data_IF_827256186194
#
_entry.id   IF_827256186194
#
_cell.length_a   1.000
_cell.length_b   1.000
_cell.length_c   1.000
_cell.angle_alpha   90.00
_cell.angle_beta   90.00
_cell.angle_gamma   90.00
#
_symmetry.space_group_name_H-M   'P 1'
#
loop_
_entity.id
_entity.type
_entity.pdbx_description
1 polymer ?
#
# COMPACT_ATOMS: atom_id res chain seq x y z
N UNK A 1 1.54 -10.58 15.81
CA UNK A 1 1.25 -11.74 15.45
C UNK A 1 1.91 -11.99 13.72
N UNK A 2 3.16 -12.29 13.57
CA UNK A 2 3.37 -12.90 12.34
C UNK A 2 2.93 -14.11 11.49
N UNK A 3 1.73 -13.56 11.04
CA UNK A 3 1.13 -14.96 10.04
C UNK A 3 2.10 -14.93 8.96
N UNK A 4 2.12 -15.98 8.17
CA UNK A 4 3.11 -16.19 6.93
C UNK A 4 2.82 -15.16 5.78
N UNK A 5 3.36 -15.04 5.32
CA UNK A 5 3.31 -13.82 3.63
C UNK A 5 2.29 -14.58 3.33
N UNK A 6 1.33 -13.48 2.79
CA UNK A 6 0.13 -13.93 2.17
C UNK A 6 -0.13 -13.08 1.27
N UNK A 7 -0.86 -13.32 -0.23
CA UNK A 7 -1.47 -12.24 -1.02
C UNK A 7 -3.08 -11.39 -0.62
N UNK A 8 -2.94 -10.44 -0.73
CA UNK A 8 -3.90 -9.74 -0.03
C UNK A 8 -4.82 -8.86 -1.07
N UNK A 9 -6.73 -9.17 -1.47
CA UNK A 9 -6.94 -8.37 -2.34
C UNK A 9 -7.60 -6.86 -1.31
N UNK A 10 -7.26 -5.28 -1.99
CA UNK A 10 -7.89 -4.58 -1.20
C UNK A 10 -8.84 -3.77 -2.41
N UNK A 11 -10.13 -4.05 -2.26
CA UNK A 11 -11.21 -3.32 -3.02
C UNK A 11 -11.25 -1.77 -3.06
N UNK A 12 -11.13 -0.89 -3.81
CA UNK A 12 -11.34 0.65 -3.52
C UNK A 12 -9.93 0.87 -2.88
N UNK A 13 -9.45 2.01 -3.42
CA UNK A 13 -8.22 3.02 -3.62
C UNK A 13 -8.60 4.15 -2.97
N UNK A 14 -9.23 4.31 -2.28
CA UNK A 14 -10.02 5.73 -0.91
C UNK A 14 -9.03 5.53 0.41
N UNK A 15 -8.86 6.76 0.91
CA UNK A 15 -8.43 7.35 1.72
C UNK A 15 -7.89 6.08 2.80
N UNK A 16 -8.96 5.15 2.93
CA UNK A 16 -9.00 3.77 4.03
C UNK A 16 -8.48 2.63 3.24
N UNK A 17 -8.97 2.31 1.48
CA UNK A 17 -8.72 1.33 1.21
C UNK A 17 -6.94 1.43 0.81
N UNK A 18 -6.14 2.45 0.65
CA UNK A 18 -4.71 3.08 0.02
C UNK A 18 -4.26 2.96 1.80
N UNK A 19 -4.50 3.48 2.79
CA UNK A 19 -4.23 3.37 4.29
C UNK A 19 -3.87 1.61 4.50
N UNK A 20 -4.96 0.63 4.27
CA UNK A 20 -5.09 -0.75 4.55
C UNK A 20 -3.88 -1.38 4.06
N UNK A 21 -3.45 -1.23 2.48
CA UNK A 21 -2.96 -1.83 1.79
C UNK A 21 -2.01 -1.20 2.60
N UNK A 22 -1.24 -0.07 2.58
CA UNK A 22 -0.06 0.77 3.37
C UNK A 22 0.53 -0.64 4.47
N UNK A 23 -0.25 -0.56 5.38
CA UNK A 23 0.09 -1.04 6.50
C UNK A 23 -0.38 -2.65 6.16
N UNK A 24 -1.19 -3.77 5.47
CA UNK A 24 -0.39 -4.96 5.04
C UNK A 24 0.89 -5.06 4.41
N UNK A 25 0.83 -4.04 3.53
CA UNK A 25 2.62 -4.50 2.81
C UNK A 25 3.59 -3.94 3.46
N UNK A 26 3.65 -3.30 4.50
CA UNK A 26 4.84 -3.27 6.02
C UNK A 26 4.89 -4.07 6.80
N UNK A 27 3.62 -4.48 6.55
CA UNK A 27 3.69 -5.90 7.56
C UNK A 27 4.21 -7.10 7.26
N UNK A 28 4.13 -7.19 5.64
CA UNK A 28 4.96 -8.52 5.31
C UNK A 28 4.07 -8.84 4.13
N UNK A 29 2.88 -8.73 3.69
CA UNK A 29 1.81 -9.15 2.80
C UNK A 29 2.42 -8.79 1.38
N UNK A 30 1.86 -9.38 0.33
CA UNK A 30 1.91 -9.07 -1.02
C UNK A 30 0.33 -8.41 -1.50
N UNK A 31 0.16 -6.98 -2.04
CA UNK A 31 -1.16 -6.37 -1.80
C UNK A 31 -1.47 -5.96 -3.30
N UNK A 32 -2.69 -6.42 -3.68
CA UNK A 32 -3.06 -5.78 -5.07
C UNK A 32 -4.07 -4.55 -4.13
N UNK A 33 -4.59 -3.25 -4.70
CA UNK A 33 -5.09 -2.39 -4.42
C UNK A 33 -6.24 -2.34 -5.71
N UNK A 34 -7.38 -2.57 -5.97
CA UNK A 34 -8.01 -1.94 -7.23
C UNK A 34 -9.03 -0.88 -7.44
N UNK A 35 -9.48 -0.18 -8.05
CA UNK A 35 -10.40 0.54 -8.05
C UNK A 35 -10.48 0.96 -9.82
N UNK A 36 -12.14 1.56 -9.70
CA UNK A 36 -12.94 1.61 -11.14
C UNK A 36 -11.55 3.01 -12.04
N UNK A 37 -10.99 3.76 -11.03
CA UNK A 37 -10.66 5.09 -11.61
C UNK A 37 -9.47 5.02 -11.66
N UNK A 38 -8.41 5.60 -12.06
CA UNK A 38 -6.51 5.46 -12.31
C UNK A 38 -6.54 6.57 -11.72
N UNK A 39 -7.57 7.67 -11.33
CA UNK A 39 -6.74 8.89 -10.61
C UNK A 39 -7.16 8.49 -9.30
N UNK A 40 -7.98 7.39 -9.00
CA UNK A 40 -8.10 6.57 -7.53
C UNK A 40 -6.80 6.45 -7.45
N UNK A 41 -6.15 5.47 -8.17
CA UNK A 41 -5.37 4.97 -8.06
C UNK A 41 -3.53 5.58 -7.91
N UNK A 42 -3.68 6.43 -8.51
CA UNK A 42 -2.72 7.42 -8.59
C UNK A 42 -2.47 8.42 -7.40
N UNK A 43 -3.72 9.05 -6.57
CA UNK A 43 -4.22 9.42 -5.49
C UNK A 43 -3.70 8.56 -4.41
N UNK A 44 -3.74 7.26 -4.36
CA UNK A 44 -3.62 6.14 -3.66
C UNK A 44 -2.22 6.07 -3.89
N UNK A 45 -1.43 5.53 -4.52
CA UNK A 45 0.26 5.60 -4.77
C UNK A 45 0.87 6.66 -4.54
N UNK A 46 0.32 7.80 -4.38
CA UNK A 46 1.03 9.31 -3.85
C UNK A 46 0.89 9.25 -2.16
N UNK A 47 -0.47 9.01 -2.14
CA UNK A 47 -0.82 9.21 -0.84
C UNK A 47 0.23 8.08 0.17
N UNK A 48 0.62 6.85 -0.21
CA UNK A 48 1.15 5.55 0.39
C UNK A 48 2.68 5.85 0.47
N UNK A 49 3.06 6.59 -0.76
CA UNK A 49 4.37 6.51 -0.53
C UNK A 49 4.89 8.07 0.07
N UNK A 50 3.90 9.15 -0.37
CA UNK A 50 4.73 10.65 -0.27
C UNK A 50 3.74 11.19 1.06
N UNK A 51 2.40 10.89 0.96
CA UNK A 51 1.57 11.61 1.98
C UNK A 51 2.00 11.39 3.17
N UNK A 52 0.94 12.18 3.86
CA UNK A 52 1.31 13.16 5.02
C UNK A 52 1.37 11.55 6.29
N UNK A 53 1.01 10.68 5.73
CA UNK A 53 0.77 9.16 6.90
C UNK A 53 1.20 8.04 5.81
N UNK A 54 2.27 8.19 4.66
CA UNK A 54 2.50 6.96 3.60
C UNK A 54 4.43 7.06 4.66
N UNK A 55 4.52 6.08 3.98
CA UNK A 55 5.69 5.38 4.13
C UNK A 55 7.19 6.13 4.11
N UNK A 56 7.26 6.97 3.55
CA UNK A 56 8.78 8.07 3.12
C UNK A 56 8.50 8.83 4.54
N UNK A 57 6.85 9.23 4.92
CA UNK A 57 7.11 10.41 6.09
C UNK A 57 7.21 9.46 7.60
N UNK A 58 6.57 8.15 7.71
CA UNK A 58 6.94 6.90 8.52
C UNK A 58 8.40 6.83 8.63
N UNK A 59 9.47 6.89 7.74
CA UNK A 59 10.97 7.11 7.26
C UNK A 59 11.24 7.95 8.27
N UNK A 60 10.97 9.18 7.83
CA UNK A 60 11.09 10.95 8.60
C UNK A 60 10.49 10.76 10.16
N UNK A 61 9.41 9.85 10.44
CA UNK A 61 9.35 9.90 12.14
C UNK A 61 10.02 8.90 12.68
N UNK A 62 10.81 8.22 11.95
CA UNK A 62 11.73 7.13 12.72
C UNK A 62 10.87 5.78 13.35
N UNK A 63 9.55 5.55 12.34
CA UNK A 63 9.00 4.71 12.71
C UNK A 63 8.88 3.22 11.51
N UNK A 64 9.50 3.99 10.90
CA UNK A 64 10.11 2.70 9.32
C UNK A 64 11.33 2.90 9.09
N UNK A 65 12.33 1.92 8.74
CA UNK A 65 13.26 2.34 7.88
C UNK A 65 13.26 2.33 6.39
N UNK A 66 14.15 2.88 5.77
CA UNK A 66 13.75 3.37 4.28
C UNK A 66 13.72 2.08 3.84
N UNK A 67 14.87 0.80 3.77
CA UNK A 67 14.83 -0.20 3.16
C UNK A 67 13.05 -1.02 3.50
N UNK A 68 12.66 -0.95 4.91
CA UNK A 68 11.28 -1.09 5.15
C UNK A 68 10.40 -0.85 4.07
N UNK A 69 10.70 0.82 3.94
CA UNK A 69 9.65 1.57 3.11
C UNK A 69 9.59 1.05 1.90
N UNK A 70 10.59 0.76 1.22
CA UNK A 70 11.44 0.26 0.04
C UNK A 70 10.52 -0.78 -0.54
N UNK A 71 10.61 -1.76 0.80
CA UNK A 71 9.76 -3.31 0.61
C UNK A 71 8.80 -3.13 0.68
N UNK A 72 7.78 -2.22 1.32
CA UNK A 72 6.55 -2.07 1.39
C UNK A 72 6.05 -1.41 -0.08
N UNK A 73 6.64 -0.78 -0.77
CA UNK A 73 6.17 -0.57 -1.77
C UNK A 73 6.15 -0.99 -3.28
N UNK A 74 7.20 -2.21 -3.26
CA UNK A 74 7.23 -3.17 -3.71
C UNK A 74 6.48 -4.58 -3.76
N UNK A 75 5.58 -4.42 -2.39
CA UNK A 75 4.89 -5.48 -2.60
C UNK A 75 3.32 -5.04 -3.05
N UNK A 76 3.14 -3.83 -2.97
CA UNK A 76 1.78 -3.06 -3.64
C UNK A 76 2.06 -2.97 -5.08
N UNK A 77 0.24 -3.18 -5.17
CA UNK A 77 0.55 -3.42 -7.08
C UNK A 77 -0.85 -2.27 -6.67
N UNK A 78 -1.23 -1.07 -7.60
CA UNK A 78 -2.48 -0.96 -8.09
C UNK A 78 -2.56 -0.39 -9.44
N UNK A 79 -4.22 -1.59 -9.59
CA UNK A 79 -4.48 -1.84 -10.59
C UNK A 79 -6.32 -1.51 -10.66
N UNK A 80 -6.54 -1.21 -12.07
CA UNK A 80 -8.08 -1.90 -12.53
C UNK A 80 -8.21 -2.25 -12.52
N UNK A 81 -7.67 -3.54 -12.71
CA UNK A 81 -8.19 -5.06 -13.29
C UNK A 81 -8.42 -5.44 -11.71
N UNK A 82 -10.15 -5.52 -11.72
CA UNK A 82 -10.79 -6.60 -10.82
C UNK A 82 -10.18 -8.09 -10.55
N UNK A 83 -9.80 -9.16 -11.67
CA UNK A 83 -9.66 -10.14 -12.26
C UNK A 83 -8.29 -10.37 -11.40
N UNK A 84 -7.46 -9.24 -11.05
CA UNK A 84 -6.04 -9.45 -10.09
C UNK A 84 -5.60 -9.68 -8.80
N UNK A 85 -7.50 -9.43 -8.30
CA UNK A 85 -7.56 -9.73 -6.87
C UNK A 85 -7.76 -11.59 -6.78
#
# INVERSE_FOLDING_TARGET
>A
MTGEPRRVGVAGAGVMGSGIAQVLAVAGHEVVCTDLAESSLDAAREAVETGRFGVRSAVERGKLTTDQADRALQRLTFTTDTDAL
#
